data_IF_962090466699
#
_entry.id   IF_962090466699
#
_cell.length_a   1.000
_cell.length_b   1.000
_cell.length_c   1.000
_cell.angle_alpha   90.00
_cell.angle_beta   90.00
_cell.angle_gamma   90.00
#
_symmetry.space_group_name_H-M   'P 1'
#
loop_
_entity.id
_entity.type
_entity.pdbx_description
1 polymer ?
#
# COMPACT_ATOMS: atom_id res chain seq x y z
N UNK A 1 10.51 0.02 3.36
CA UNK A 1 9.99 -0.11 4.04
C UNK A 1 9.77 1.99 4.61
N UNK A 2 8.39 2.05 5.11
CA UNK A 2 8.95 3.60 5.69
C UNK A 2 7.66 3.84 6.51
N UNK A 3 8.38 4.65 7.63
CA UNK A 3 7.26 4.99 8.26
C UNK A 3 7.13 6.78 8.18
N UNK A 4 5.86 6.75 8.14
CA UNK A 4 4.99 7.78 8.13
C UNK A 4 5.01 8.58 9.88
N UNK A 5 5.77 9.92 9.92
CA UNK A 5 5.57 10.49 11.34
C UNK A 5 5.62 11.77 10.84
N UNK A 6 4.46 11.81 12.27
CA UNK A 6 3.63 13.18 12.17
C UNK A 6 3.87 13.52 13.84
N UNK A 7 3.94 15.64 13.67
CA UNK A 7 4.08 16.06 14.97
C UNK A 7 3.72 17.49 14.83
N UNK A 8 3.23 17.81 15.95
CA UNK A 8 2.52 19.11 15.96
C UNK A 8 3.83 20.08 15.70
N UNK A 9 3.20 21.19 14.99
CA UNK A 9 4.49 22.25 14.71
C UNK A 9 4.63 23.34 15.92
N UNK A 10 6.07 23.11 16.04
CA UNK A 10 6.83 24.18 16.83
C UNK A 10 5.97 25.67 16.52
N UNK A 11 5.91 26.40 17.49
CA UNK A 11 5.47 27.63 17.16
C UNK A 11 6.45 28.77 17.90
N UNK A 12 7.76 28.29 18.64
CA UNK A 12 9.01 28.87 19.59
C UNK A 12 9.36 30.05 18.04
N UNK A 13 9.41 31.03 18.95
CA UNK A 13 10.64 32.41 18.12
C UNK A 13 11.67 32.05 17.45
N UNK A 14 12.45 30.77 18.54
CA UNK A 14 13.49 31.02 18.14
C UNK A 14 14.21 29.61 17.32
N UNK A 15 12.94 28.57 17.07
CA UNK A 15 13.33 27.67 16.19
C UNK A 15 13.99 28.19 15.23
N UNK A 16 15.21 27.21 15.08
CA UNK A 16 16.28 27.22 13.62
C UNK A 16 15.66 27.32 12.34
N UNK A 17 16.46 28.58 11.88
CA UNK A 17 15.97 28.88 10.45
C UNK A 17 16.54 28.72 8.84
N UNK A 18 17.72 27.70 9.30
CA UNK A 18 18.75 27.18 8.23
C UNK A 18 20.03 28.15 7.97
N UNK A 19 19.76 28.90 8.89
CA UNK A 19 20.81 30.16 8.69
C UNK A 19 21.76 29.82 9.64
N UNK A 20 23.42 29.65 8.74
CA UNK A 20 24.49 29.64 9.74
C UNK A 20 25.31 28.32 9.68
N UNK A 21 24.82 27.15 9.20
CA UNK A 21 25.26 26.11 8.97
C UNK A 21 26.37 25.14 10.36
N UNK A 22 26.06 24.96 11.36
CA UNK A 22 26.98 24.03 12.22
C UNK A 22 27.15 22.44 11.55
N UNK A 23 26.39 22.09 10.53
CA UNK A 23 26.71 21.50 9.99
C UNK A 23 26.87 20.79 8.69
N UNK A 24 28.58 20.62 8.29
CA UNK A 24 29.18 21.10 6.90
C UNK A 24 28.09 19.68 6.30
N UNK A 25 27.81 20.31 5.33
CA UNK A 25 26.94 19.70 3.84
C UNK A 25 26.37 18.70 3.91
N UNK A 26 25.42 18.45 2.90
CA UNK A 26 24.10 17.52 2.41
C UNK A 26 22.81 17.61 3.32
N UNK A 27 21.97 18.70 3.14
CA UNK A 27 21.40 18.84 3.76
C UNK A 27 20.54 17.76 4.13
N UNK A 28 19.75 17.86 5.35
CA UNK A 28 19.30 16.68 6.24
C UNK A 28 17.97 17.41 5.71
N UNK A 29 17.04 17.23 5.69
CA UNK A 29 15.68 18.19 4.85
C UNK A 29 14.70 18.19 5.93
N UNK A 30 15.12 18.04 6.84
CA UNK A 30 14.03 17.68 8.13
C UNK A 30 14.49 18.72 8.97
N UNK A 31 15.16 19.60 8.99
CA UNK A 31 15.53 21.43 9.75
C UNK A 31 14.26 21.90 9.53
N UNK A 32 13.89 22.66 10.99
CA UNK A 32 14.23 22.66 12.07
C UNK A 32 14.63 21.21 12.93
N UNK A 33 14.06 20.52 12.20
CA UNK A 33 13.32 19.17 12.90
C UNK A 33 14.44 17.74 12.59
N UNK A 34 14.62 17.05 13.72
CA UNK A 34 15.65 15.84 13.83
C UNK A 34 14.88 14.70 14.25
N UNK A 35 14.89 14.01 12.88
CA UNK A 35 13.77 12.68 13.72
C UNK A 35 14.74 11.41 13.91
N UNK A 36 14.50 10.82 15.22
CA UNK A 36 15.39 10.28 15.74
C UNK A 36 14.61 8.50 15.35
N UNK A 37 15.26 7.33 15.38
CA UNK A 37 14.28 6.04 15.62
C UNK A 37 15.33 4.93 16.79
N UNK A 38 14.96 3.53 16.91
CA UNK A 38 15.41 3.15 17.42
C UNK A 38 15.00 1.80 17.52
N UNK A 39 15.63 0.58 17.66
CA UNK A 39 14.78 -0.56 17.38
C UNK A 39 14.73 -1.28 18.67
N UNK A 40 15.36 -0.63 19.41
CA UNK A 40 14.35 -1.17 21.26
C UNK A 40 14.26 -0.09 21.93
N UNK A 41 13.81 -0.27 23.01
CA UNK A 41 12.91 0.87 23.40
C UNK A 41 13.87 1.75 24.18
N UNK A 42 14.23 3.18 23.50
CA UNK A 42 15.21 3.86 24.23
C UNK A 42 15.39 4.33 25.39
N UNK A 43 16.19 4.94 26.48
CA UNK A 43 15.87 5.87 27.80
C UNK A 43 16.29 7.62 27.65
N UNK A 44 16.86 7.79 26.49
CA UNK A 44 17.31 9.01 26.57
C UNK A 44 17.39 9.07 24.43
N UNK A 45 17.58 10.32 24.18
CA UNK A 45 17.94 10.56 22.76
C UNK A 45 18.78 10.03 22.18
N UNK A 46 20.02 9.71 22.81
CA UNK A 46 21.21 9.74 22.94
C UNK A 46 21.55 8.19 22.42
N UNK A 47 20.60 7.22 22.86
CA UNK A 47 20.40 5.75 22.88
C UNK A 47 19.84 5.69 20.91
N UNK A 48 19.22 6.82 20.60
CA UNK A 48 18.78 6.57 18.80
C UNK A 48 19.83 6.91 18.04
N UNK A 49 19.06 6.53 17.27
CA UNK A 49 20.12 6.77 15.68
C UNK A 49 19.35 8.20 14.41
N UNK A 50 19.65 8.50 14.22
CA UNK A 50 19.42 9.87 13.03
C UNK A 50 18.76 9.37 12.09
N UNK A 51 17.09 9.46 11.64
CA UNK A 51 17.01 8.76 10.59
C UNK A 51 17.08 9.51 9.48
N UNK A 52 17.02 8.61 8.59
CA UNK A 52 17.02 9.37 6.93
C UNK A 52 15.49 9.20 6.38
N UNK A 53 15.57 10.62 5.61
CA UNK A 53 14.15 10.98 5.38
C UNK A 53 13.91 10.35 3.44
N UNK A 54 12.51 9.61 3.38
CA UNK A 54 12.48 9.26 1.84
C UNK A 54 11.80 10.23 1.64
N UNK A 55 11.18 11.58 2.33
CA UNK A 55 10.07 12.45 2.32
C UNK A 55 11.11 13.75 2.35
N UNK A 56 10.77 14.90 1.56
CA UNK A 56 10.40 16.18 2.48
C UNK A 56 9.49 16.32 3.84
N UNK A 57 9.87 17.44 4.39
CA UNK A 57 8.65 17.60 5.91
C UNK A 57 7.59 18.33 4.93
N UNK A 58 6.34 17.88 4.82
CA UNK A 58 5.06 18.49 4.49
C UNK A 58 4.53 19.04 5.75
N UNK A 59 3.17 20.05 5.55
CA UNK A 59 2.39 20.61 6.64
C UNK A 59 1.26 19.84 5.85
N UNK A 60 0.55 20.05 7.24
CA UNK A 60 -1.18 19.01 7.19
C UNK A 60 -2.27 20.30 7.21
N UNK A 61 -3.00 20.32 6.01
CA UNK A 61 -4.16 21.02 5.46
C UNK A 61 -4.90 21.98 6.45
N UNK A 62 -4.87 21.86 7.81
CA UNK A 62 -5.23 22.69 9.18
C UNK A 62 -3.80 23.70 8.99
N UNK A 63 -2.85 23.17 8.90
CA UNK A 63 -1.61 24.20 9.30
C UNK A 63 -0.96 23.80 10.31
N UNK A 64 -1.54 22.95 11.15
CA UNK A 64 -1.23 22.45 13.11
C UNK A 64 -0.01 21.46 13.17
N UNK A 65 -0.04 20.29 12.37
CA UNK A 65 1.33 19.13 12.07
C UNK A 65 2.19 19.42 10.87
N UNK A 66 3.19 18.93 11.33
CA UNK A 66 4.18 18.62 10.23
C UNK A 66 4.40 16.98 9.69
N UNK A 67 4.49 16.59 8.92
CA UNK A 67 4.79 15.24 8.47
C UNK A 67 5.97 14.47 7.37
N UNK A 68 6.58 13.75 7.56
CA UNK A 68 7.24 13.16 6.50
C UNK A 68 7.75 11.56 6.63
N UNK A 69 7.78 11.33 5.55
CA UNK A 69 8.37 9.37 5.61
C UNK A 69 9.60 9.74 5.89
N UNK A 70 9.83 8.39 7.11
CA UNK A 70 11.14 7.80 6.99
C UNK A 70 11.50 6.52 6.61
N UNK A 71 12.56 5.95 5.59
CA UNK A 71 13.12 4.67 5.32
C UNK A 71 14.31 3.95 5.75
N UNK A 72 15.11 4.54 6.56
CA UNK A 72 16.64 4.28 6.41
C UNK A 72 17.00 4.69 8.38
N UNK A 73 18.17 3.95 8.66
CA UNK A 73 18.63 4.56 9.90
C UNK A 73 19.84 3.63 10.09
N UNK A 74 21.27 4.18 10.75
CA UNK A 74 22.16 3.58 10.51
C UNK A 74 23.07 3.02 9.46
N UNK A 75 22.64 3.28 7.85
CA UNK A 75 23.13 3.11 6.55
C UNK A 75 21.59 1.31 6.32
N UNK A 76 21.03 1.24 7.11
CA UNK A 76 20.08 0.11 6.98
C UNK A 76 18.66 0.39 6.49
N UNK A 77 17.99 0.05 5.74
CA UNK A 77 16.36 0.16 5.17
C UNK A 77 15.62 -0.53 6.38
N UNK A 78 14.77 0.24 7.11
CA UNK A 78 13.46 -0.45 7.74
C UNK A 78 13.35 -1.64 7.45
N UNK A 79 13.03 -2.55 8.15
CA UNK A 79 12.51 -4.34 8.18
C UNK A 79 11.04 -4.29 8.41
N UNK A 80 10.01 -5.21 7.79
CA UNK A 80 8.78 -4.92 7.92
C UNK A 80 8.32 -5.50 9.08
N UNK A 81 7.54 -5.48 10.31
CA UNK A 81 7.43 -6.50 11.23
C UNK A 81 8.07 -6.21 12.26
N UNK A 82 9.00 -5.73 12.24
CA UNK A 82 9.81 -5.15 13.12
C UNK A 82 9.41 -3.65 14.56
N UNK A 83 9.71 -4.08 15.51
CA UNK A 83 9.01 -3.05 16.37
C UNK A 83 10.40 -1.67 16.47
N UNK A 84 9.65 -0.60 16.21
CA UNK A 84 10.44 0.91 16.18
C UNK A 84 9.98 1.73 17.27
N UNK A 85 10.98 2.96 17.63
CA UNK A 85 10.56 4.12 18.47
C UNK A 85 10.97 5.20 17.47
N UNK A 86 10.29 5.95 17.65
CA UNK A 86 10.56 7.42 16.99
C UNK A 86 10.17 8.67 17.79
N UNK A 87 11.11 9.23 17.72
CA UNK A 87 11.45 10.43 18.57
C UNK A 87 11.32 11.89 17.51
N UNK A 88 11.08 12.77 17.88
CA UNK A 88 11.07 14.10 16.84
C UNK A 88 11.01 15.15 17.87
N UNK A 89 12.66 15.93 17.94
CA UNK A 89 13.19 17.29 18.34
C UNK A 89 13.20 18.35 17.30
N UNK A 90 12.86 19.48 18.17
CA UNK A 90 13.08 20.45 17.26
C UNK A 90 14.59 21.36 18.18
N UNK A 91 15.04 21.88 16.89
CA UNK A 91 16.60 22.77 17.19
C UNK A 91 16.11 24.06 17.32
N UNK A 92 16.50 25.35 18.13
CA UNK A 92 16.86 26.49 18.14
C UNK A 92 18.20 26.88 17.88
N UNK A 93 18.06 27.96 17.13
CA UNK A 93 18.97 28.95 16.41
C UNK A 93 20.51 28.75 16.85
N UNK A 94 21.00 28.39 18.01
CA UNK A 94 21.99 27.50 18.62
C UNK A 94 22.23 26.10 18.49
N UNK A 95 21.29 25.35 17.86
CA UNK A 95 21.23 24.36 18.01
C UNK A 95 21.15 22.83 19.16
N UNK A 96 20.52 23.89 20.19
CA UNK A 96 19.91 22.95 21.50
C UNK A 96 18.86 22.41 20.96
N UNK A 97 18.26 21.64 21.59
CA UNK A 97 16.99 21.02 22.15
C UNK A 97 16.39 20.56 23.47
N UNK A 98 15.46 20.53 23.20
CA UNK A 98 14.74 20.64 24.86
C UNK A 98 14.82 18.66 25.31
N UNK A 99 15.80 18.64 26.53
CA UNK A 99 15.86 17.39 26.50
C UNK A 99 14.95 16.71 27.24
N UNK A 100 13.47 17.30 27.68
CA UNK A 100 12.11 16.45 27.28
C UNK A 100 11.52 16.19 25.88
N UNK A 101 12.22 14.92 25.84
CA UNK A 101 12.14 14.74 24.49
C UNK A 101 10.36 13.71 24.30
N UNK A 102 9.27 13.70 23.42
CA UNK A 102 8.74 12.79 23.03
C UNK A 102 8.74 11.27 22.31
N UNK A 103 8.60 10.60 22.58
CA UNK A 103 8.67 9.48 22.20
C UNK A 103 7.43 8.69 21.46
N UNK A 104 7.04 8.02 20.29
CA UNK A 104 6.32 6.96 20.04
C UNK A 104 7.20 5.69 19.83
N UNK A 105 6.18 4.52 20.49
CA UNK A 105 6.49 3.59 20.15
C UNK A 105 6.11 2.18 21.37
N UNK A 106 6.16 1.28 21.10
CA UNK A 106 6.56 0.35 19.38
C UNK A 106 5.49 0.59 18.82
N UNK A 107 6.70 1.05 17.61
CA UNK A 107 5.20 1.12 16.15
C UNK A 107 5.91 0.36 15.15
N UNK A 108 5.55 -0.68 14.91
CA UNK A 108 5.76 -1.93 13.48
C UNK A 108 5.45 -1.06 12.29
N UNK A 109 6.23 -1.34 11.64
CA UNK A 109 6.37 -1.25 9.66
C UNK A 109 5.72 -2.11 9.34
N UNK A 110 4.37 -2.03 8.91
CA UNK A 110 3.59 -2.65 8.26
C UNK A 110 3.67 -2.39 6.62
N UNK A 111 3.86 -3.22 5.85
CA UNK A 111 3.22 -2.64 4.13
C UNK A 111 1.52 -2.58 4.99
N UNK A 112 0.81 -1.31 3.86
CA UNK A 112 -0.19 -1.27 4.43
C UNK A 112 -0.94 -0.60 3.43
N UNK A 113 -2.30 -0.06 3.34
CA UNK A 113 -2.95 0.28 2.09
C UNK A 113 -4.02 1.17 2.48
N UNK A 114 -4.74 2.32 1.90
CA UNK A 114 -5.92 3.02 2.39
C UNK A 114 -6.83 2.01 1.51
N UNK A 115 -7.97 1.70 1.72
CA UNK A 115 -9.07 1.51 1.11
C UNK A 115 -10.04 2.52 1.52
N UNK A 116 -10.65 3.11 0.28
CA UNK A 116 -11.75 4.19 0.18
C UNK A 116 -12.74 3.61 0.01
N UNK A 117 -14.04 3.99 0.55
CA UNK A 117 -15.37 3.62 0.43
C UNK A 117 -16.06 4.71 -0.35
N UNK A 118 -17.14 4.98 -0.81
CA UNK A 118 -18.05 5.69 -1.63
C UNK A 118 -19.74 5.08 -0.50
N UNK A 119 -20.49 6.25 -0.24
CA UNK A 119 -21.27 5.87 0.84
C UNK A 119 -22.39 4.94 -0.27
N UNK A 120 -22.81 4.11 -0.20
CA UNK A 120 -23.58 2.84 -0.80
C UNK A 120 -22.89 1.77 -1.36
N UNK A 121 -22.86 0.85 -2.21
CA UNK A 121 -22.56 -0.47 -2.85
C UNK A 121 -20.74 0.32 -3.53
N UNK A 122 -19.72 -0.51 -3.26
CA UNK A 122 -18.71 -0.64 -3.95
C UNK A 122 -17.99 -1.94 -4.09
N UNK A 123 -17.33 -2.13 -5.20
CA UNK A 123 -16.62 -3.29 -5.64
C UNK A 123 -15.44 -3.21 -5.33
N UNK A 124 -14.78 -3.55 -4.26
CA UNK A 124 -13.62 -3.67 -3.48
C UNK A 124 -12.73 -5.22 -3.20
N UNK A 125 -11.41 -5.17 -2.91
CA UNK A 125 -10.90 -6.15 -2.87
C UNK A 125 -9.67 -5.85 -1.51
N UNK A 126 -8.59 -7.01 -1.31
CA UNK A 126 -7.61 -6.43 -0.53
C UNK A 126 -6.10 -7.43 -1.25
N UNK A 127 -5.19 -6.61 -1.76
CA UNK A 127 -4.18 -7.26 -2.32
C UNK A 127 -3.06 -8.65 -1.64
N UNK A 128 -2.78 -8.38 -0.59
CA UNK A 128 -2.32 -9.30 -0.04
C UNK A 128 -3.01 -9.74 0.95
N UNK A 129 -2.17 -10.78 1.71
CA UNK A 129 -2.79 -11.33 3.37
C UNK A 129 -2.72 -10.34 4.09
N UNK A 130 -3.95 -9.91 4.62
CA UNK A 130 -4.36 -8.93 5.86
C UNK A 130 -3.39 -9.99 7.14
N UNK A 131 -3.14 -8.82 8.02
CA UNK A 131 -2.64 -9.48 9.44
C UNK A 131 -3.99 -9.62 9.94
N UNK A 132 -3.93 -11.03 10.94
CA UNK A 132 -5.11 -11.44 11.32
C UNK A 132 -5.54 -10.70 12.23
N UNK A 133 -5.62 -9.69 13.35
CA UNK A 133 -6.02 -8.55 13.54
C UNK A 133 -6.76 -7.65 13.21
N UNK A 134 -6.41 -7.52 11.43
CA UNK A 134 -7.33 -6.72 10.82
C UNK A 134 -7.83 -7.18 9.68
N UNK A 135 -8.03 -8.65 9.58
CA UNK A 135 -8.54 -9.52 8.49
C UNK A 135 -10.03 -9.63 8.88
N UNK A 136 -10.83 -9.14 9.99
CA UNK A 136 -12.38 -9.09 9.32
C UNK A 136 -12.91 -8.10 9.07
N UNK A 137 -14.49 -8.59 8.18
CA UNK A 137 -14.98 -7.46 7.27
C UNK A 137 -14.73 -5.79 7.79
N UNK A 138 -15.23 -6.22 9.24
CA UNK A 138 -15.37 -4.55 10.02
C UNK A 138 -14.13 -3.87 10.04
N UNK A 139 -12.96 -4.56 10.36
CA UNK A 139 -11.75 -4.05 10.26
C UNK A 139 -11.29 -3.75 9.34
N UNK A 140 -11.24 -4.08 7.73
CA UNK A 140 -11.25 -3.69 6.78
C UNK A 140 -11.93 -2.69 6.49
N UNK A 141 -13.43 -2.88 6.42
CA UNK A 141 -14.66 -2.02 5.72
C UNK A 141 -15.40 -0.87 6.56
N UNK A 142 -15.35 -0.99 7.66
CA UNK A 142 -15.61 0.01 8.95
C UNK A 142 -16.83 -1.17 9.17
N UNK A 143 -17.23 -0.58 10.42
CA UNK A 143 -18.31 -1.48 11.38
C UNK A 143 -19.56 -1.20 10.58
N UNK A 144 -20.28 -0.23 10.62
CA UNK A 144 -22.03 -0.12 9.82
C UNK A 144 -21.36 -1.02 8.38
N UNK A 145 -20.76 -1.64 7.57
CA UNK A 145 -20.51 -1.87 6.59
C UNK A 145 -21.34 -3.67 5.88
N UNK A 146 -21.80 -3.91 5.00
CA UNK A 146 -22.18 -4.66 4.81
C UNK A 146 -21.59 -5.63 3.56
N UNK A 147 -20.87 -6.55 3.64
CA UNK A 147 -19.89 -7.34 2.60
C UNK A 147 -20.17 -8.59 2.27
N UNK A 148 -20.60 -8.89 0.95
CA UNK A 148 -20.87 -10.21 0.36
C UNK A 148 -20.04 -10.60 -0.77
N UNK A 149 -19.53 -11.57 -1.07
CA UNK A 149 -18.95 -12.39 -1.96
C UNK A 149 -19.88 -13.51 -2.44
N UNK A 150 -19.02 -13.72 -3.93
CA UNK A 150 -19.54 -14.73 -4.64
C UNK A 150 -18.68 -15.58 -5.45
N UNK A 151 -19.24 -16.72 -4.42
CA UNK A 151 -18.35 -18.29 -4.66
C UNK A 151 -18.50 -18.90 -6.33
N UNK A 152 -19.42 -18.46 -7.21
CA UNK A 152 -19.43 -19.14 -8.52
C UNK A 152 -20.68 -19.45 -8.35
N UNK A 153 -21.29 -20.13 -7.12
CA UNK A 153 -22.54 -21.06 -6.96
C UNK A 153 -23.33 -19.81 -5.77
N UNK A 154 -23.01 -19.57 -4.91
CA UNK A 154 -24.04 -18.67 -4.14
C UNK A 154 -23.19 -17.21 -3.36
N UNK A 155 -24.72 -16.44 -2.81
CA UNK A 155 -23.56 -15.65 -1.97
C UNK A 155 -23.51 -15.62 -0.46
N UNK A 156 -22.62 -15.26 -0.26
CA UNK A 156 -21.51 -15.47 0.95
C UNK A 156 -21.55 -14.05 1.34
N UNK A 157 -21.65 -14.18 3.21
CA UNK A 157 -21.66 -13.36 4.33
C UNK A 157 -19.88 -13.70 4.90
N UNK A 158 -18.62 -12.87 4.36
CA UNK A 158 -17.36 -13.53 4.84
C UNK A 158 -17.32 -12.59 6.21
N UNK A 159 -16.93 -13.76 6.93
CA UNK A 159 -16.20 -13.12 8.25
C UNK A 159 -14.91 -12.42 8.32
N UNK A 160 -13.87 -13.01 7.72
CA UNK A 160 -12.43 -12.93 7.24
C UNK A 160 -12.35 -12.17 5.60
N UNK A 161 -11.95 -11.01 5.44
CA UNK A 161 -11.45 -10.64 3.88
C UNK A 161 -10.18 -11.36 3.41
N UNK A 162 -9.88 -11.77 2.39
CA UNK A 162 -9.12 -12.56 1.67
C UNK A 162 -8.13 -11.95 0.43
N UNK A 163 -7.15 -12.68 0.18
CA UNK A 163 -6.70 -11.53 -1.01
C UNK A 163 -7.32 -12.27 -2.35
N UNK A 164 -7.46 -12.38 -3.76
CA UNK A 164 -7.58 -12.92 -4.65
C UNK A 164 -9.12 -12.67 -4.65
N UNK A 165 -10.07 -12.75 -3.82
CA UNK A 165 -11.19 -12.36 -3.95
C UNK A 165 -11.89 -10.84 -3.63
N UNK A 166 -13.09 -11.00 -4.93
CA UNK A 166 -13.66 -9.40 -4.83
C UNK A 166 -15.01 -9.60 -4.30
N UNK A 167 -15.43 -8.19 -3.05
CA UNK A 167 -16.05 -8.09 -2.56
C UNK A 167 -17.05 -6.91 -2.85
N UNK A 168 -18.68 -6.98 -2.61
CA UNK A 168 -19.40 -6.31 -2.73
C UNK A 168 -19.80 -5.55 -1.10
N UNK A 169 -19.19 -4.49 -1.18
CA UNK A 169 -18.80 -3.71 0.14
C UNK A 169 -20.21 -2.64 -0.11
N UNK A 170 -21.29 -2.96 0.74
CA UNK A 170 -22.40 -1.38 1.17
C UNK A 170 -22.18 -0.90 2.54
N UNK A 171 -21.65 0.47 2.23
CA UNK A 171 -21.52 1.40 3.30
C UNK A 171 -22.46 2.89 3.46
N UNK A 172 -23.25 2.73 4.53
CA UNK A 172 -24.18 4.29 4.91
C UNK A 172 -23.24 5.33 4.41
N UNK A 173 -22.03 5.41 4.63
CA UNK A 173 -21.36 6.87 4.52
C UNK A 173 -20.28 6.42 4.22
N UNK A 174 -19.52 7.83 3.43
CA UNK A 174 -18.03 7.40 2.40
C UNK A 174 -17.12 7.05 3.84
N UNK A 175 -16.08 6.44 3.86
CA UNK A 175 -14.83 5.98 4.85
C UNK A 175 -13.84 5.64 4.12
N UNK A 176 -12.73 5.65 4.61
CA UNK A 176 -11.24 5.22 4.54
C UNK A 176 -11.00 4.22 5.83
N UNK A 177 -10.47 3.22 5.43
CA UNK A 177 -9.55 2.33 6.46
C UNK A 177 -8.65 1.96 6.11
N UNK A 178 -7.26 1.87 7.00
CA UNK A 178 -5.95 1.59 6.60
C UNK A 178 -5.71 -0.06 7.08
N UNK A 179 -5.59 -0.75 5.81
CA UNK A 179 -5.59 -2.09 6.25
C UNK A 179 -4.00 -2.59 6.04
N UNK A 180 -3.20 -3.48 6.93
CA UNK A 180 -2.12 -3.84 7.61
C UNK A 180 -2.04 -5.20 6.46
N UNK A 181 -0.67 -5.23 6.23
CA UNK A 181 -0.71 -6.76 5.73
C UNK A 181 0.02 -7.71 6.29
N UNK A 182 0.41 -8.87 6.34
CA UNK A 182 0.97 -9.62 7.16
C UNK A 182 2.17 -9.48 6.63
N UNK A 183 3.64 -9.14 7.27
CA UNK A 183 4.72 -9.55 6.68
C UNK A 183 5.60 -10.95 6.33
N UNK A 184 6.08 -10.65 5.36
CA UNK A 184 6.85 -12.01 5.23
C UNK A 184 7.86 -12.06 6.58
N UNK A 185 7.68 -13.23 6.90
CA UNK A 185 8.40 -13.75 7.93
C UNK A 185 10.00 -13.53 7.83
N UNK A 186 11.00 -12.81 8.69
CA UNK A 186 12.26 -12.86 8.31
C UNK A 186 12.92 -14.12 8.67
N UNK A 187 12.54 -14.52 10.00
CA UNK A 187 12.93 -15.99 11.24
C UNK A 187 12.05 -17.47 10.75
N UNK A 188 11.42 -17.26 9.38
CA UNK A 188 10.97 -18.58 9.39
C UNK A 188 11.20 -19.02 7.88
N UNK A 189 12.32 -20.26 8.19
CA UNK A 189 12.93 -21.30 7.11
C UNK A 189 11.90 -21.77 6.06
N UNK A 190 10.18 -21.24 6.35
CA UNK A 190 9.53 -22.15 5.43
C UNK A 190 9.13 -20.57 5.08
N UNK A 191 9.05 -20.15 3.59
CA UNK A 191 8.65 -19.37 2.84
C UNK A 191 6.88 -18.90 2.90
N UNK A 192 6.52 -18.43 3.14
CA UNK A 192 4.90 -18.51 2.75
C UNK A 192 4.35 -18.43 1.57
N UNK A 193 3.22 -19.46 1.50
CA UNK A 193 2.83 -19.93 0.11
C UNK A 193 2.27 -18.82 -0.15
N UNK A 194 2.01 -17.90 -1.63
CA UNK A 194 1.67 -16.65 -2.08
C UNK A 194 -0.15 -17.43 -2.35
N UNK A 195 -0.89 -16.22 -2.09
CA UNK A 195 -2.15 -16.17 -1.92
C UNK A 195 -2.57 -16.99 -3.25
N UNK A 196 -4.06 -17.82 -3.33
CA UNK A 196 -4.71 -18.27 -4.38
C UNK A 196 -6.21 -18.83 -4.66
N UNK A 197 -6.77 -18.65 -5.61
CA UNK A 197 -8.40 -18.39 -5.54
C UNK A 197 -8.73 -19.29 -6.51
N UNK A 198 -9.21 -20.91 -6.61
CA UNK A 198 -9.97 -21.48 -7.55
C UNK A 198 -11.66 -20.86 -7.85
N UNK A 199 -11.29 -20.89 -9.29
CA UNK A 199 -12.29 -20.52 -9.77
C UNK A 199 -12.64 -21.61 -10.87
N UNK A 200 -14.48 -21.17 -10.66
CA UNK A 200 -15.31 -22.39 -11.59
C UNK A 200 -15.47 -21.83 -12.83
N UNK A 201 -16.39 -22.36 -14.06
CA UNK A 201 -16.55 -21.43 -15.06
C UNK A 201 -17.56 -21.05 -14.60
N UNK A 202 -18.01 -19.37 -15.51
CA UNK A 202 -18.96 -18.77 -14.69
C UNK A 202 -18.30 -17.25 -14.54
N UNK A 203 -19.37 -16.63 -14.13
CA UNK A 203 -18.66 -15.93 -13.46
C UNK A 203 -18.38 -15.59 -12.05
N UNK A 204 -17.17 -15.01 -11.71
CA UNK A 204 -16.29 -14.88 -10.62
C UNK A 204 -16.00 -13.79 -10.10
N UNK A 205 -16.32 -13.60 -8.59
CA UNK A 205 -15.43 -12.56 -7.88
C UNK A 205 -13.93 -12.64 -7.89
N UNK A 206 -13.17 -11.57 -8.03
CA UNK A 206 -12.14 -11.81 -7.90
C UNK A 206 -11.61 -10.06 -7.11
N UNK A 207 -10.52 -10.20 -6.78
CA UNK A 207 -9.71 -9.39 -6.45
C UNK A 207 -8.33 -8.82 -7.45
N UNK A 208 -7.91 -7.51 -7.41
CA UNK A 208 -6.50 -7.33 -7.64
C UNK A 208 -5.16 -7.72 -6.95
N UNK A 209 -4.40 -8.17 -7.00
CA UNK A 209 -3.22 -8.67 -5.95
C UNK A 209 -1.81 -8.23 -6.34
N UNK A 210 -1.91 -6.69 -6.40
CA UNK A 210 -0.76 -6.38 -6.38
C UNK A 210 -1.37 -4.72 -5.76
N UNK A 211 -0.41 -4.05 -5.34
CA UNK A 211 -0.65 -2.76 -4.37
C UNK A 211 -0.04 -1.53 -5.22
N UNK A 212 0.18 -2.33 -6.25
CA UNK A 212 0.20 -1.06 -7.66
C UNK A 212 -0.86 -1.36 -8.66
N UNK A 213 -0.80 -0.25 -9.52
CA UNK A 213 -1.86 -0.71 -10.72
C UNK A 213 -1.02 -1.89 -11.48
N UNK A 214 -1.46 -3.06 -12.06
CA UNK A 214 -0.66 -3.61 -13.06
C UNK A 214 -2.01 -4.22 -14.34
N UNK A 215 -1.41 -4.06 -14.93
CA UNK A 215 -1.90 -4.80 -16.76
C UNK A 215 -2.53 -6.06 -16.26
N UNK A 216 -4.00 -6.25 -16.70
CA UNK A 216 -5.15 -7.39 -16.40
C UNK A 216 -4.12 -8.70 -16.76
N UNK A 217 -3.37 -8.70 -17.86
CA UNK A 217 -2.54 -10.08 -18.18
C UNK A 217 -1.89 -10.38 -17.52
N UNK A 218 -0.64 -9.60 -17.19
CA UNK A 218 0.04 -9.70 -15.81
C UNK A 218 -0.36 -10.47 -14.63
N UNK A 219 -1.56 -9.53 -14.37
CA UNK A 219 -1.87 -9.94 -12.98
C UNK A 219 -2.48 -11.27 -12.84
N UNK A 220 -3.38 -11.29 -14.13
CA UNK A 220 -4.29 -12.48 -14.36
C UNK A 220 -3.11 -13.77 -15.23
N UNK A 221 -2.10 -13.57 -15.30
CA UNK A 221 -0.65 -14.54 -15.94
C UNK A 221 -1.16 -16.15 -15.09
N UNK A 222 -1.30 -16.47 -14.16
CA UNK A 222 -1.68 -17.33 -14.12
C UNK A 222 -3.23 -18.31 -14.45
N UNK A 223 -4.08 -17.45 -14.78
CA UNK A 223 -4.97 -17.77 -15.95
C UNK A 223 -5.07 -18.21 -17.39
N UNK A 224 -3.61 -17.96 -17.59
CA UNK A 224 -3.36 -18.71 -19.08
C UNK A 224 -3.50 -19.90 -19.25
N UNK A 225 -3.91 -20.12 -20.42
CA UNK A 225 -4.14 -21.59 -20.93
C UNK A 225 -2.77 -22.16 -21.71
N UNK A 226 -3.21 -23.37 -21.81
CA UNK A 226 -1.73 -24.81 -21.30
C UNK A 226 -0.77 -24.40 -22.76
N UNK A 227 -1.20 -23.29 -24.39
CA UNK A 227 -0.42 -22.69 -25.35
C UNK A 227 -0.01 -21.51 -24.85
N UNK A 228 -0.38 -21.02 -23.86
CA UNK A 228 0.38 -19.66 -23.60
C UNK A 228 -0.71 -18.43 -24.34
N UNK A 229 -1.45 -18.52 -25.31
CA UNK A 229 -2.18 -18.03 -26.52
C UNK A 229 -3.35 -17.75 -25.93
N UNK A 230 -4.23 -18.09 -25.37
CA UNK A 230 -5.18 -18.34 -24.58
C UNK A 230 -5.14 -18.00 -23.18
N UNK A 231 -6.45 -16.78 -22.64
CA UNK A 231 -6.77 -17.10 -20.84
C UNK A 231 -7.94 -18.19 -21.14
N UNK A 232 -7.88 -18.36 -19.57
CA UNK A 232 -9.14 -19.31 -19.42
C UNK A 232 -10.27 -18.69 -19.28
N UNK A 233 -10.45 -17.22 -19.52
CA UNK A 233 -11.87 -16.51 -19.12
C UNK A 233 -11.74 -15.47 -20.62
N UNK A 234 -12.92 -15.18 -20.62
CA UNK A 234 -13.40 -14.23 -21.44
C UNK A 234 -13.64 -12.71 -21.48
N UNK A 235 -14.02 -12.47 -20.03
CA UNK A 235 -14.29 -10.86 -19.49
C UNK A 235 -13.47 -10.68 -18.30
N UNK A 236 -13.33 -9.25 -18.21
CA UNK A 236 -13.29 -8.72 -16.94
C UNK A 236 -14.16 -7.63 -17.02
N UNK A 237 -14.68 -7.63 -16.13
CA UNK A 237 -15.74 -5.94 -15.57
C UNK A 237 -15.39 -5.76 -14.35
N UNK A 238 -15.67 -4.22 -13.85
CA UNK A 238 -15.25 -4.05 -12.77
C UNK A 238 -16.52 -2.88 -12.48
N UNK A 239 -16.59 -1.96 -11.10
CA UNK A 239 -18.05 -1.43 -11.05
C UNK A 239 -17.06 0.04 -10.21
N UNK A 240 -17.31 1.18 -10.12
CA UNK A 240 -16.90 2.18 -9.41
C UNK A 240 -18.05 3.42 -9.43
N UNK A 241 -18.77 3.47 -7.89
CA UNK A 241 -19.73 4.72 -7.74
C UNK A 241 -19.86 5.46 -8.96
N UNK A 242 -18.02 6.37 -9.19
CA UNK A 242 -18.44 7.43 -9.89
C UNK A 242 -18.80 7.33 -11.26
N UNK A 243 -18.26 5.67 -12.05
CA UNK A 243 -18.06 5.62 -13.36
C UNK A 243 -19.45 4.83 -13.81
N UNK A 244 -19.96 4.07 -12.55
CA UNK A 244 -21.09 2.79 -12.78
C UNK A 244 -20.38 1.29 -13.32
N UNK A 245 -20.78 0.81 -14.08
CA UNK A 245 -20.27 -0.46 -14.73
C UNK A 245 -19.33 -0.33 -15.73
N UNK A 246 -17.89 -0.79 -15.50
CA UNK A 246 -17.66 -1.25 -17.61
C UNK A 246 -15.90 -1.72 -17.03
N UNK A 247 -15.20 -1.98 -17.86
CA UNK A 247 -13.87 -2.35 -17.85
C UNK A 247 -13.68 -3.58 -18.88
N UNK A 248 -14.57 -3.35 -19.38
CA UNK A 248 -14.36 -4.65 -20.63
C UNK A 248 -13.06 -4.35 -21.48
N UNK A 249 -12.33 -5.31 -21.41
CA UNK A 249 -11.06 -5.57 -22.09
C UNK A 249 -11.41 -6.54 -23.47
N UNK A 250 -11.48 -6.41 -24.30
CA UNK A 250 -11.67 -6.99 -25.74
C UNK A 250 -9.72 -7.79 -25.84
N UNK A 251 -10.56 -8.68 -25.54
CA UNK A 251 -9.01 -10.23 -25.40
C UNK A 251 -8.64 -10.35 -26.79
N UNK A 252 -8.71 -10.00 -27.88
CA UNK A 252 -8.37 -9.93 -29.21
C UNK A 252 -6.22 -8.97 -28.77
N UNK A 253 -5.95 -9.86 -29.95
CA UNK A 253 -4.17 -9.38 -30.09
C UNK A 253 -3.68 -7.92 -29.89
N UNK A 254 -4.82 -6.81 -30.34
CA UNK A 254 -4.53 -5.38 -30.47
C UNK A 254 -4.57 -5.06 -28.85
N UNK A 255 -5.12 -5.12 -27.75
CA UNK A 255 -5.12 -5.08 -26.34
C UNK A 255 -3.51 -4.49 -26.00
N UNK A 256 -2.59 -5.58 -26.15
CA UNK A 256 -0.97 -5.89 -26.47
C UNK A 256 -0.08 -4.97 -26.25
N UNK A 257 -0.50 -3.72 -27.07
CA UNK A 257 0.41 -2.45 -27.37
C UNK A 257 -0.12 -1.19 -26.54
N UNK A 258 -0.91 -1.28 -26.13
CA UNK A 258 -1.10 -0.50 -24.91
C UNK A 258 -0.44 -0.06 -23.88
N UNK A 259 0.85 0.78 -24.55
CA UNK A 259 1.75 1.47 -22.98
C UNK A 259 1.06 2.52 -22.84
N UNK A 260 0.52 2.51 -21.83
CA UNK A 260 0.03 3.79 -21.00
C UNK A 260 1.02 3.62 -19.64
N UNK A 261 0.88 4.65 -18.92
CA UNK A 261 1.16 5.15 -17.15
C UNK A 261 -0.23 5.52 -16.62
N UNK A 262 -0.43 4.80 -16.04
CA UNK A 262 -1.84 5.28 -15.14
C UNK A 262 -2.25 6.25 -14.80
N UNK A 263 -3.09 7.10 -15.41
CA UNK A 263 -3.46 8.47 -14.48
C UNK A 263 -3.43 8.15 -12.90
N UNK A 264 -2.99 9.37 -12.44
CA UNK A 264 -2.70 9.48 -10.53
C UNK A 264 -3.89 8.84 -10.21
N UNK A 265 -5.22 9.06 -10.62
CA UNK A 265 -6.50 8.96 -9.77
C UNK A 265 -7.49 7.40 -10.16
N UNK A 266 -7.90 7.16 -8.91
CA UNK A 266 -8.76 5.91 -8.94
C UNK A 266 -9.86 6.12 -9.64
N UNK A 267 -9.95 6.03 -11.57
CA UNK A 267 -10.78 5.64 -11.92
C UNK A 267 -10.90 4.10 -12.35
N UNK A 268 -11.03 3.22 -11.80
CA UNK A 268 -11.00 1.74 -12.00
C UNK A 268 -11.42 1.31 -13.32
N UNK A 269 -12.93 2.06 -13.37
CA UNK A 269 -13.36 1.42 -14.68
C UNK A 269 -12.73 1.94 -16.17
N UNK A 270 -12.30 3.36 -16.20
CA UNK A 270 -11.73 4.02 -16.94
C UNK A 270 -10.60 3.11 -17.66
N UNK A 271 -9.52 3.18 -16.48
CA UNK A 271 -8.04 2.43 -16.50
C UNK A 271 -8.43 1.28 -16.86
N UNK A 272 -8.97 0.44 -16.53
CA UNK A 272 -9.53 -0.85 -17.54
C UNK A 272 -9.62 -1.03 -18.32
N UNK A 273 -10.67 0.14 -19.10
CA UNK A 273 -11.20 -0.07 -20.40
C UNK A 273 -9.69 0.94 -21.53
N UNK A 274 -9.70 1.82 -21.21
CA UNK A 274 -8.70 3.16 -21.39
C UNK A 274 -7.08 2.09 -22.33
N UNK A 275 -6.68 1.59 -20.96
CA UNK A 275 -5.17 1.06 -20.82
C UNK A 275 -4.94 -0.32 -20.00
N UNK A 276 -5.83 -0.91 -19.85
CA UNK A 276 -5.99 -2.44 -19.34
C UNK A 276 -4.90 -2.62 -18.08
N UNK A 277 -5.63 -1.88 -17.36
CA UNK A 277 -4.54 -2.00 -15.96
C UNK A 277 -5.60 -2.41 -14.62
N UNK A 278 -5.77 -3.46 -13.73
CA UNK A 278 -6.10 -3.56 -12.53
C UNK A 278 -5.46 -2.83 -11.66
N UNK A 279 -6.14 -1.87 -10.85
CA UNK A 279 -5.91 -1.29 -9.51
C UNK A 279 -5.94 -1.87 -8.16
N UNK A 280 -5.16 -0.98 -7.30
CA UNK A 280 -5.09 -1.75 -5.87
C UNK A 280 -6.58 -1.33 -5.49
N UNK A 281 -6.67 -2.17 -4.61
CA UNK A 281 -8.05 -2.18 -3.80
C UNK A 281 -8.96 -2.50 -4.10
N UNK A 282 -9.55 -2.76 -5.88
CA UNK A 282 -10.89 -2.72 -6.62
C UNK A 282 -10.89 -4.24 -6.52
N UNK A 283 -12.24 -4.64 -6.62
CA UNK A 283 -12.67 -5.80 -7.13
C UNK A 283 -13.06 -5.64 -8.32
N UNK A 284 -13.16 -7.16 -8.75
CA UNK A 284 -13.59 -7.38 -10.49
C UNK A 284 -14.54 -8.62 -10.95
N UNK A 285 -15.13 -8.80 -12.15
CA UNK A 285 -16.16 -9.78 -11.89
C UNK A 285 -15.45 -10.22 -13.26
N UNK A 286 -14.92 -11.49 -13.26
CA UNK A 286 -14.64 -12.38 -14.43
C UNK A 286 -15.29 -13.52 -14.66
N UNK A 287 -15.52 -13.61 -16.27
CA UNK A 287 -16.04 -14.81 -16.95
C UNK A 287 -14.99 -15.82 -17.40
N UNK A 288 -15.59 -16.88 -16.56
CA UNK A 288 -14.47 -18.02 -16.59
C UNK A 288 -14.70 -18.95 -17.54
N UNK A 289 -13.96 -19.30 -18.47
CA UNK A 289 -14.81 -20.56 -20.15
C UNK A 289 -14.91 -21.67 -19.54
N UNK A 290 -13.66 -22.36 -18.83
CA UNK A 290 -13.04 -23.28 -17.73
C UNK A 290 -12.61 -23.22 -16.15
N UNK A 291 -12.70 -24.10 -15.91
CA UNK A 291 -11.79 -23.96 -14.33
C UNK A 291 -9.89 -23.25 -14.68
N UNK A 292 -9.96 -22.83 -12.90
CA UNK A 292 -8.55 -22.31 -13.02
C UNK A 292 -8.13 -22.14 -11.99
N UNK A 293 -6.83 -21.42 -11.77
CA UNK A 293 -6.94 -21.44 -10.56
C UNK A 293 -5.88 -19.59 -10.47
N UNK A 294 -6.25 -18.95 -10.01
CA UNK A 294 -6.35 -17.54 -10.05
C UNK A 294 -5.01 -17.10 -8.50
N UNK A 295 -3.56 -16.99 -9.29
CA UNK A 295 -2.73 -16.94 -8.04
C UNK A 295 -1.86 -15.18 -8.26
N UNK A 296 -1.64 -15.05 -7.00
CA UNK A 296 -1.61 -13.59 -6.51
C UNK A 296 -0.04 -13.22 -7.21
N UNK A 297 0.19 -12.03 -7.55
CA UNK A 297 1.43 -11.30 -7.98
C UNK A 297 1.77 -10.64 -7.09
N UNK A 298 2.58 -11.83 -5.99
CA UNK A 298 3.07 -10.61 -4.55
C UNK A 298 4.33 -10.19 -5.09
N UNK A 299 4.88 -10.13 -6.01
CA UNK A 299 6.30 -9.18 -6.94
C UNK A 299 6.17 -8.74 -8.49
N UNK A 300 5.79 -7.94 -8.29
CA UNK A 300 6.34 -7.34 -9.80
C UNK A 300 7.61 -6.15 -9.25
N UNK A 301 8.57 -6.35 -9.12
CA UNK A 301 9.66 -5.45 -9.17
C UNK A 301 9.23 -4.53 -10.17
N UNK A 302 8.89 -3.22 -9.94
CA UNK A 302 8.83 -2.16 -11.10
C UNK A 302 9.83 -1.42 -11.10
N UNK A 303 11.12 -1.81 -11.07
CA UNK A 303 12.24 -1.13 -11.68
C UNK A 303 11.76 -0.19 -13.00
N UNK A 304 11.21 0.71 -12.94
CA UNK A 304 10.99 1.66 -14.49
C UNK A 304 12.81 1.46 -15.10
N UNK A 305 12.65 0.73 -16.55
CA UNK A 305 13.58 0.28 -16.86
C UNK A 305 14.73 1.98 -16.66
N UNK A 306 15.37 2.42 -16.20
CA UNK A 306 16.17 3.95 -15.71
C UNK A 306 16.90 4.05 -14.60
N UNK A 307 16.28 3.39 -13.91
CA UNK A 307 17.14 3.68 -12.24
C UNK A 307 17.83 2.12 -11.65
N UNK A 308 18.81 1.74 -12.04
CA UNK A 308 19.87 1.06 -10.95
C UNK A 308 20.05 1.87 -9.74
N UNK A 309 19.91 1.63 -8.86
CA UNK A 309 20.31 1.61 -7.57
C UNK A 309 21.90 1.50 -7.42
N UNK A 310 23.03 2.35 -7.62
CA UNK A 310 23.90 2.35 -7.49
C UNK A 310 24.22 1.22 -6.63
N UNK A 311 25.53 -0.02 -6.82
CA UNK A 311 25.73 -0.82 -5.65
C UNK A 311 26.87 0.15 -5.19
N UNK A 312 26.61 0.77 -4.22
CA UNK A 312 27.97 1.36 -3.34
C UNK A 312 29.04 0.52 -3.51
N UNK A 313 29.65 1.20 -3.81
CA UNK A 313 31.33 0.59 -4.65
C UNK A 313 32.11 0.62 -2.48
N UNK A 314 32.12 -0.46 -2.30
CA UNK A 314 32.90 -0.67 -1.07
C UNK A 314 34.44 -0.54 -1.74
N UNK A 315 34.76 0.48 -1.11
CA UNK A 315 36.35 0.38 -0.69
C UNK A 315 36.11 1.33 0.71
#
# INVERSE_FOLDING_TARGET
PGLYVQWDKNTEEDLYDGEGSFIEEEAYYGLPYLVFISDCKPLCIEDMKLALPVSFIYETEDGKSLFMNIGEYDGKPLVYGKDYWVAVIALDRAGNYDESFSMCGPVRTYEDMSISLDAGWNLKSVPKRLLTSNADACSVFGESSTVIYWNGTCWEFPTNIEPCKGYWVYTPEASMSNVKFKPMSTDSTTPDVPASLNLAPGWQMVGHTSTMPVQWYQSMGSLQGLMGVEYKFSNIITYSHNEGWGGTISLGFIDLLSEGEPDETPYPVGVLKSEGFMVPGQGYWIFMKEKGTYASVESVDFYPEGEIPYPAAIE
#
